data_IF_154935800881
#
_entry.id   IF_154935800881
#
_cell.length_a   1.000
_cell.length_b   1.000
_cell.length_c   1.000
_cell.angle_alpha   90.00
_cell.angle_beta   90.00
_cell.angle_gamma   90.00
#
_symmetry.space_group_name_H-M   'P 1'
#
loop_
_entity.id
_entity.type
_entity.pdbx_description
1 polymer ?
#
# COMPACT_ATOMS: atom_id res chain seq x y z
N UNK A 1 19.26 16.50 -82.18
CA UNK A 1 20.42 17.11 -80.99
C UNK A 1 19.35 17.25 -79.81
N UNK A 2 18.56 17.53 -79.54
CA UNK A 2 18.76 17.16 -77.90
C UNK A 2 19.22 18.54 -77.05
N UNK A 3 18.29 18.94 -76.30
CA UNK A 3 18.18 18.95 -74.65
C UNK A 3 17.04 18.74 -73.57
N UNK A 4 16.93 18.13 -72.50
CA UNK A 4 15.99 17.53 -72.06
C UNK A 4 15.39 18.62 -71.13
N UNK A 5 14.03 18.32 -70.83
CA UNK A 5 13.25 19.08 -69.91
C UNK A 5 14.19 18.27 -68.22
N UNK A 6 14.28 19.30 -67.43
CA UNK A 6 14.77 18.99 -66.19
C UNK A 6 13.49 19.20 -65.04
N UNK A 7 12.64 18.79 -64.94
CA UNK A 7 11.41 18.42 -63.57
C UNK A 7 12.27 17.98 -62.50
N UNK A 8 12.39 18.71 -61.39
CA UNK A 8 13.04 17.78 -60.23
C UNK A 8 12.07 17.69 -59.11
N UNK A 9 11.52 16.44 -59.41
CA UNK A 9 10.58 15.66 -58.53
C UNK A 9 11.02 16.03 -56.84
N UNK A 10 10.56 16.77 -55.91
CA UNK A 10 11.47 16.44 -54.50
C UNK A 10 10.79 14.95 -53.78
N UNK A 11 11.36 13.92 -53.96
CA UNK A 11 10.83 13.28 -53.36
C UNK A 11 11.34 13.40 -51.71
N UNK A 12 10.26 13.66 -50.62
CA UNK A 12 10.39 13.68 -49.34
C UNK A 12 10.50 12.33 -49.23
N UNK A 13 11.50 11.45 -48.41
CA UNK A 13 11.15 10.32 -47.72
C UNK A 13 9.98 10.16 -46.73
N UNK A 14 8.99 9.86 -46.91
CA UNK A 14 8.02 9.28 -46.03
C UNK A 14 8.88 8.13 -45.39
N UNK A 15 8.88 8.71 -44.39
CA UNK A 15 9.58 7.85 -43.12
C UNK A 15 7.84 7.18 -42.49
N UNK A 16 8.02 5.41 -42.73
CA UNK A 16 6.89 5.15 -42.41
C UNK A 16 6.25 5.57 -40.96
N UNK A 17 5.82 6.51 -39.89
CA UNK A 17 5.36 6.69 -39.01
C UNK A 17 5.33 5.25 -38.79
N UNK A 18 6.38 4.70 -37.23
CA UNK A 18 6.41 3.44 -36.75
C UNK A 18 4.44 3.48 -36.29
N UNK A 19 3.66 2.43 -36.17
CA UNK A 19 2.57 2.95 -35.69
C UNK A 19 3.26 2.68 -34.20
N UNK A 20 3.06 3.62 -33.13
CA UNK A 20 3.12 3.47 -31.66
C UNK A 20 2.28 1.98 -31.36
N UNK A 21 2.69 1.12 -31.27
CA UNK A 21 2.33 0.05 -30.69
C UNK A 21 1.79 0.31 -29.79
N UNK A 22 0.49 0.67 -29.38
CA UNK A 22 -0.47 0.73 -28.07
C UNK A 22 -0.20 -0.49 -27.61
N UNK A 23 0.43 -0.75 -26.94
CA UNK A 23 0.53 -1.92 -25.64
C UNK A 23 -0.46 -1.58 -25.03
N UNK A 24 -1.54 -1.86 -25.69
CA UNK A 24 -2.89 -2.41 -24.87
C UNK A 24 -2.34 -3.66 -23.91
N UNK A 25 -1.79 -3.54 -22.84
CA UNK A 25 -1.44 -4.33 -21.93
C UNK A 25 -2.54 -4.42 -21.25
N UNK A 26 -3.04 -5.70 -22.07
CA UNK A 26 -4.75 -6.48 -21.43
C UNK A 26 -4.03 -6.91 -20.13
N UNK A 27 -4.19 -6.82 -19.37
CA UNK A 27 -4.29 -7.12 -18.24
C UNK A 27 -4.54 -8.57 -17.73
N UNK A 28 -3.33 -8.97 -17.35
CA UNK A 28 -3.93 -10.54 -17.37
C UNK A 28 -5.11 -10.80 -16.26
N UNK A 29 -6.22 -11.71 -16.43
CA UNK A 29 -7.69 -11.22 -14.77
C UNK A 29 -6.18 -11.89 -13.58
N UNK A 30 -5.81 -12.32 -13.75
CA UNK A 30 -4.77 -12.61 -12.30
C UNK A 30 -4.02 -11.34 -12.12
N UNK A 31 -3.57 -10.45 -12.39
CA UNK A 31 -3.16 -8.78 -12.08
C UNK A 31 -4.14 -8.03 -11.39
N UNK A 32 -5.11 -8.47 -12.44
CA UNK A 32 -6.29 -7.50 -12.10
C UNK A 32 -7.23 -8.13 -10.61
N UNK A 33 -7.07 -9.64 -10.15
CA UNK A 33 -7.69 -9.86 -9.02
C UNK A 33 -6.94 -9.79 -7.98
N UNK A 34 -5.81 -9.64 -8.25
CA UNK A 34 -4.60 -8.91 -6.72
C UNK A 34 -4.61 -7.81 -6.53
N UNK A 35 -4.57 -6.52 -7.47
CA UNK A 35 -4.80 -5.18 -7.60
C UNK A 35 -6.21 -5.28 -7.03
N UNK A 36 -7.23 -5.77 -7.28
CA UNK A 36 -8.69 -5.27 -6.72
C UNK A 36 -8.49 -5.70 -5.20
N UNK A 37 -8.20 -7.18 -4.36
CA UNK A 37 -7.73 -7.53 -3.13
C UNK A 37 -7.24 -6.49 -2.52
N UNK A 38 -6.07 -5.87 -3.44
CA UNK A 38 -4.90 -4.59 -2.37
C UNK A 38 -5.73 -3.61 -2.32
N UNK A 39 -6.44 -3.13 -3.26
CA UNK A 39 -7.63 -2.26 -2.84
C UNK A 39 -8.44 -2.37 -2.42
N UNK A 40 -9.28 -3.16 -2.30
CA UNK A 40 -10.41 -3.64 -1.17
C UNK A 40 -10.21 -3.78 0.61
N UNK A 41 -8.67 -4.28 0.39
CA UNK A 41 -7.57 -4.08 1.95
C UNK A 41 -7.18 -3.13 2.32
N UNK A 42 -6.75 -2.33 1.39
CA UNK A 42 -6.15 -0.73 1.95
C UNK A 42 -6.45 0.70 1.39
N UNK A 43 -7.54 0.55 0.14
CA UNK A 43 -8.47 1.71 0.32
C UNK A 43 -9.57 1.51 -0.06
N UNK A 44 -10.51 0.79 1.15
CA UNK A 44 -11.78 0.13 0.80
C UNK A 44 -12.82 1.44 0.52
N UNK A 45 -13.56 1.00 0.03
CA UNK A 45 -14.87 2.38 -0.37
C UNK A 45 -15.27 2.51 0.93
N UNK A 46 -15.58 3.31 1.66
CA UNK A 46 -16.39 4.15 2.78
C UNK A 46 -17.30 4.34 2.51
N UNK A 47 -18.25 4.97 1.42
CA UNK A 47 -19.62 5.18 0.98
C UNK A 47 -20.22 4.11 0.02
N UNK A 48 -21.29 3.41 0.56
CA UNK A 48 -21.94 2.53 -0.36
C UNK A 48 -22.38 3.12 -1.08
N UNK A 49 -22.60 4.18 -1.52
CA UNK A 49 -23.51 4.54 -3.05
C UNK A 49 -22.40 5.05 -3.61
N UNK A 50 -20.96 4.88 -3.76
CA UNK A 50 -20.18 5.03 -4.65
C UNK A 50 -19.48 4.16 -5.30
N UNK A 51 -19.70 3.95 -6.67
CA UNK A 51 -18.70 2.91 -6.73
C UNK A 51 -17.78 3.59 -8.03
N UNK A 52 -16.43 2.90 -7.53
CA UNK A 52 -15.87 3.91 -8.39
C UNK A 52 -15.13 2.33 -9.20
N UNK A 53 -14.47 2.87 -10.39
CA UNK A 53 -13.81 1.73 -11.18
C UNK A 53 -11.89 1.93 -10.87
N UNK A 54 -11.82 0.66 -11.24
CA UNK A 54 -10.33 -0.39 -10.80
C UNK A 54 -9.57 1.26 -10.80
N UNK A 55 -9.55 2.25 -12.17
CA UNK A 55 -8.65 3.38 -12.45
C UNK A 55 -8.51 4.22 -11.56
N UNK A 56 -9.98 4.77 -11.20
CA UNK A 56 -9.86 5.42 -10.31
C UNK A 56 -9.35 5.04 -8.77
N UNK A 57 -9.73 4.05 -8.49
CA UNK A 57 -9.07 3.66 -7.05
C UNK A 57 -6.95 3.30 -7.55
N UNK A 58 -6.74 3.19 -8.23
CA UNK A 58 -5.28 3.46 -8.50
C UNK A 58 -5.01 4.39 -8.55
N UNK A 59 -5.55 5.55 -9.62
CA UNK A 59 -5.57 7.40 -8.80
C UNK A 59 -5.13 7.61 -7.32
N UNK A 60 -6.25 6.77 -6.76
CA UNK A 60 -5.89 7.52 -5.12
C UNK A 60 -4.78 7.18 -4.42
N UNK A 61 -4.86 5.16 -4.97
CA UNK A 61 -3.35 4.74 -4.38
C UNK A 61 -2.14 5.58 -4.67
N UNK A 62 -1.74 5.76 -6.33
CA UNK A 62 -1.00 6.90 -6.12
C UNK A 62 -0.67 8.19 -6.23
N UNK A 63 -2.12 8.95 -5.60
CA UNK A 63 -1.77 9.86 -4.53
C UNK A 63 -1.27 10.16 -2.96
N UNK A 64 -1.99 9.15 -2.66
CA UNK A 64 -1.72 8.31 -1.60
C UNK A 64 0.00 8.41 -1.19
N UNK A 65 0.43 8.04 -1.70
CA UNK A 65 2.03 7.46 -2.09
C UNK A 65 3.24 8.26 -2.89
N UNK A 66 2.16 9.10 -2.98
CA UNK A 66 2.84 10.24 -4.56
C UNK A 66 3.90 9.67 -5.30
N UNK A 67 3.14 9.01 -6.34
CA UNK A 67 3.21 8.64 -7.23
C UNK A 67 2.74 9.08 -8.52
N UNK A 68 3.45 9.28 -9.57
CA UNK A 68 2.78 9.42 -10.77
C UNK A 68 1.19 8.99 -11.06
N UNK A 69 0.55 10.32 -11.56
CA UNK A 69 -1.00 9.77 -11.63
C UNK A 69 -1.41 9.46 -12.57
N UNK A 70 -1.64 7.89 -12.88
CA UNK A 70 -1.76 7.74 -14.43
C UNK A 70 -3.14 7.13 -14.12
N UNK A 71 -3.42 5.90 -13.33
CA UNK A 71 -4.24 5.28 -13.43
C UNK A 71 -4.30 4.14 -13.58
N UNK A 72 -2.91 3.49 -13.78
CA UNK A 72 -2.33 2.74 -14.61
C UNK A 72 -1.32 1.64 -13.19
N UNK A 73 -1.60 0.32 -13.41
CA UNK A 73 -1.00 -0.68 -12.95
C UNK A 73 0.61 -0.19 -13.27
N UNK A 74 1.45 0.51 -13.68
CA UNK A 74 2.73 0.61 -14.16
C UNK A 74 3.58 0.23 -12.97
N UNK A 75 5.09 0.09 -13.50
CA UNK A 75 5.96 -0.45 -12.89
C UNK A 75 6.06 0.16 -11.15
N UNK A 76 6.01 1.43 -10.78
CA UNK A 76 6.32 1.67 -9.59
C UNK A 76 4.73 1.65 -8.57
N UNK A 77 3.94 1.69 -9.60
CA UNK A 77 2.91 1.38 -8.66
C UNK A 77 2.67 -0.01 -8.12
N UNK A 78 2.96 -1.29 -9.16
CA UNK A 78 3.46 -2.83 -8.88
C UNK A 78 4.54 -2.88 -8.02
N UNK A 79 5.55 -1.71 -7.96
CA UNK A 79 6.43 -2.18 -7.01
C UNK A 79 5.71 -1.68 -5.18
N UNK A 80 5.22 -0.80 -5.37
CA UNK A 80 4.27 -0.52 -4.28
C UNK A 80 3.32 -1.66 -3.55
N UNK A 81 2.40 -2.12 -4.75
CA UNK A 81 1.73 -3.12 -4.38
C UNK A 81 2.49 -4.06 -3.84
N UNK A 82 3.54 -4.72 -4.26
CA UNK A 82 3.67 -6.25 -3.91
C UNK A 82 4.77 -5.81 -2.76
N UNK A 83 5.33 -4.24 -2.26
CA UNK A 83 5.78 -4.58 -1.09
C UNK A 83 5.40 -4.49 0.37
N UNK A 84 5.75 -5.72 1.14
CA UNK A 84 5.56 -6.26 2.43
C UNK A 84 5.02 -4.86 3.04
N UNK A 85 3.97 -5.14 4.16
CA UNK A 85 3.31 -3.67 4.34
C UNK A 85 2.62 -4.27 5.66
N UNK A 86 2.25 -2.85 6.49
CA UNK A 86 1.13 -3.25 7.48
C UNK A 86 -0.31 -3.52 7.21
N UNK A 87 -0.63 -4.18 8.30
CA UNK A 87 -2.07 -5.08 7.93
C UNK A 87 -3.35 -4.08 7.44
N UNK A 88 -3.03 -2.89 8.17
CA UNK A 88 -4.03 -1.67 8.41
C UNK A 88 -4.58 -0.94 7.19
N UNK A 89 -5.93 -1.00 6.76
CA UNK A 89 -6.37 0.02 5.93
C UNK A 89 -5.19 1.49 5.53
N UNK A 90 -4.72 2.28 4.57
CA UNK A 90 -3.89 3.31 3.86
C UNK A 90 -4.87 4.53 4.04
N UNK A 91 -6.38 4.49 3.48
CA UNK A 91 -7.35 5.33 3.62
C UNK A 91 -8.77 5.09 4.32
N UNK A 92 -9.09 5.21 5.65
CA UNK A 92 -10.01 5.11 6.87
C UNK A 92 -9.91 5.49 8.20
N UNK A 93 -11.19 5.76 8.33
CA UNK A 93 -11.19 5.90 10.24
C UNK A 93 -10.30 4.84 10.55
N UNK A 94 -9.82 4.91 11.86
CA UNK A 94 -9.38 3.81 12.33
C UNK A 94 -10.94 2.74 13.24
N UNK A 95 -11.31 1.57 12.20
CA UNK A 95 -12.52 1.09 11.98
C UNK A 95 -12.95 0.58 13.54
N UNK A 96 -11.83 -0.19 14.34
CA UNK A 96 -12.10 -1.04 15.27
C UNK A 96 -12.80 -0.40 16.58
N UNK A 97 -12.79 0.95 16.72
CA UNK A 97 -13.09 1.87 17.71
C UNK A 97 -13.93 3.07 17.27
N UNK A 98 -15.15 3.34 17.45
CA UNK A 98 -15.76 4.72 17.01
C UNK A 98 -15.34 5.94 17.77
N UNK A 99 -15.08 6.52 16.69
CA UNK A 99 -14.70 8.36 17.14
C UNK A 99 -13.41 8.14 17.48
N UNK A 100 -12.91 8.93 18.27
CA UNK A 100 -11.38 9.66 18.08
C UNK A 100 -10.57 8.58 19.67
N UNK A 101 -10.22 7.02 19.18
CA UNK A 101 -9.92 6.28 20.15
C UNK A 101 -8.42 6.72 21.19
N UNK A 102 -8.55 6.73 22.06
CA UNK A 102 -7.54 7.50 23.43
C UNK A 102 -7.47 6.50 24.71
N UNK A 103 -6.38 6.21 25.12
CA UNK A 103 -6.16 5.62 26.46
C UNK A 103 -6.42 6.51 27.25
N UNK A 104 -7.79 6.84 28.09
CA UNK A 104 -7.99 6.83 29.40
C UNK A 104 -7.20 7.27 30.30
N UNK A 105 -6.06 5.89 30.89
CA UNK A 105 -5.14 6.02 31.37
C UNK A 105 -3.62 6.27 30.63
N UNK A 106 -2.95 6.41 31.46
CA UNK A 106 -1.18 6.79 31.07
C UNK A 106 -0.28 5.48 31.52
N UNK A 107 -0.72 4.74 32.18
CA UNK A 107 -0.19 3.27 32.83
C UNK A 107 -0.42 2.53 31.91
N UNK A 108 -0.23 1.86 31.12
CA UNK A 108 -0.66 0.66 30.58
C UNK A 108 -0.02 -1.02 30.20
N UNK A 109 -0.89 -1.74 30.44
CA UNK A 109 -0.41 -3.04 30.75
C UNK A 109 -0.39 -3.61 28.99
N UNK A 110 0.52 -4.53 29.09
CA UNK A 110 0.73 -5.29 27.70
C UNK A 110 0.91 -6.78 28.32
N UNK A 111 0.66 -7.87 27.32
CA UNK A 111 0.84 -9.43 27.26
C UNK A 111 1.27 -10.42 26.41
N UNK A 112 2.00 -10.83 26.31
CA UNK A 112 2.30 -12.00 25.02
C UNK A 112 1.12 -12.90 25.51
N UNK A 113 -0.18 -13.33 24.38
CA UNK A 113 -0.76 -14.39 24.44
C UNK A 113 -0.03 -15.66 23.83
N UNK A 114 0.59 -15.17 22.27
CA UNK A 114 1.60 -16.21 21.57
C UNK A 114 2.65 -15.60 21.24
N UNK A 115 4.09 -16.42 21.69
CA UNK A 115 5.01 -16.36 21.04
C UNK A 115 5.33 -16.49 19.74
N UNK A 116 5.99 -15.76 18.77
CA UNK A 116 7.15 -16.01 17.65
C UNK A 116 7.88 -17.38 18.09
N UNK A 117 7.92 -18.31 17.29
CA UNK A 117 8.88 -19.66 17.47
C UNK A 117 9.82 -19.44 16.69
N UNK A 118 10.41 -18.10 15.93
CA UNK A 118 11.26 -18.11 15.02
C UNK A 118 12.50 -17.18 15.84
N UNK A 119 12.16 -16.44 16.86
CA UNK A 119 13.25 -16.19 18.01
C UNK A 119 12.95 -16.76 19.39
N UNK A 120 14.27 -16.53 19.91
CA UNK A 120 14.01 -16.56 22.11
C UNK A 120 13.14 -15.99 22.46
N UNK A 121 12.23 -16.17 23.09
CA UNK A 121 11.52 -15.49 24.04
C UNK A 121 12.05 -13.80 24.36
N UNK A 122 13.69 -13.50 24.70
CA UNK A 122 13.84 -12.82 25.30
C UNK A 122 14.32 -11.45 24.16
N UNK A 123 14.76 -11.83 23.15
CA UNK A 123 14.72 -10.97 22.02
C UNK A 123 13.33 -10.48 21.41
N UNK A 124 12.43 -11.35 21.72
CA UNK A 124 10.87 -10.78 21.27
C UNK A 124 10.63 -9.70 22.89
N UNK A 125 10.75 -9.84 23.70
CA UNK A 125 10.53 -9.05 25.03
C UNK A 125 11.50 -7.84 24.20
N UNK A 126 12.66 -7.98 24.10
CA UNK A 126 13.36 -6.64 24.22
C UNK A 126 12.74 -5.89 23.22
N UNK A 127 12.64 -6.34 22.27
CA UNK A 127 12.19 -5.69 20.81
C UNK A 127 10.92 -5.17 21.14
N UNK A 128 9.92 -5.85 21.54
CA UNK A 128 8.74 -5.17 21.84
C UNK A 128 8.74 -3.74 22.79
N UNK A 129 9.33 -4.35 24.27
CA UNK A 129 10.04 -3.73 25.22
C UNK A 129 10.70 -1.76 24.36
N UNK A 130 11.59 -2.28 23.38
CA UNK A 130 12.07 -0.59 22.68
C UNK A 130 10.91 -0.37 21.54
N UNK A 131 9.92 -1.07 21.25
CA UNK A 131 9.31 -0.63 20.08
C UNK A 131 8.05 0.34 21.18
N UNK A 132 7.55 0.09 22.11
CA UNK A 132 7.26 0.62 23.02
C UNK A 132 7.82 1.98 23.58
N UNK A 133 8.87 2.01 24.14
CA UNK A 133 9.73 3.07 24.47
C UNK A 133 9.67 3.94 23.14
N UNK A 134 9.58 3.96 22.35
CA UNK A 134 9.12 5.12 20.88
C UNK A 134 8.40 6.16 21.18
N UNK A 135 7.38 5.28 22.05
CA UNK A 135 6.06 6.01 22.53
C UNK A 135 6.44 7.14 23.97
N UNK A 136 6.48 6.04 24.61
CA UNK A 136 7.15 6.55 26.56
C UNK A 136 7.76 7.87 26.15
N UNK A 137 8.86 7.85 25.46
CA UNK A 137 10.16 8.75 25.47
C UNK A 137 9.48 10.29 25.18
N UNK A 138 8.54 9.80 24.13
CA UNK A 138 7.89 11.44 24.31
C UNK A 138 6.63 11.57 24.00
N UNK A 139 6.23 11.07 25.26
CA UNK A 139 4.38 11.26 25.96
C UNK A 139 4.32 10.57 27.64
N UNK A 140 3.43 10.64 28.07
CA UNK A 140 2.87 10.71 29.73
C UNK A 140 3.29 9.23 29.85
N UNK A 141 2.65 8.24 28.76
CA UNK A 141 2.71 6.97 28.28
C UNK A 141 3.78 5.64 28.93
N UNK A 142 3.61 5.02 29.83
CA UNK A 142 4.02 4.12 30.54
C UNK A 142 3.53 3.22 30.13
N UNK A 143 4.39 1.19 29.95
CA UNK A 143 4.25 0.53 29.51
C UNK A 143 4.95 -0.49 30.53
N UNK A 144 4.05 -2.03 30.84
CA UNK A 144 4.23 -2.98 31.96
C UNK A 144 3.88 -3.95 31.56
N UNK A 145 4.54 -5.25 31.59
CA UNK A 145 5.03 -6.60 31.15
C UNK A 145 3.65 -6.55 32.20
N UNK A 146 2.83 -7.67 32.24
CA UNK A 146 2.07 -8.75 33.16
C UNK A 146 2.02 -9.63 32.60
N UNK A 147 1.93 -10.95 32.93
CA UNK A 147 2.33 -12.31 33.18
C UNK A 147 0.95 -13.17 32.73
N UNK A 148 0.20 -12.72 34.18
CA UNK A 148 -1.31 -12.76 34.55
C UNK A 148 -2.84 -12.02 34.13
N UNK A 149 -3.79 -12.31 33.91
CA UNK A 149 -4.95 -11.63 33.68
C UNK A 149 -5.45 -11.06 32.84
N UNK A 150 -6.19 -9.76 32.35
CA UNK A 150 -6.24 -9.10 31.10
C UNK A 150 -5.22 -8.09 31.06
N UNK A 151 -4.60 -7.80 29.77
CA UNK A 151 -3.95 -6.49 29.56
C UNK A 151 -4.07 -5.79 28.68
N UNK A 152 -3.73 -4.41 28.72
CA UNK A 152 -4.55 -3.15 27.83
C UNK A 152 -4.38 -3.60 26.92
N UNK A 153 -3.07 -4.22 25.89
CA UNK A 153 -2.61 -4.76 25.20
C UNK A 153 -2.22 -6.21 25.47
N UNK A 154 -2.58 -6.73 24.23
CA UNK A 154 -2.59 -8.41 24.20
C UNK A 154 -2.25 -9.02 22.65
N UNK A 155 -0.46 -8.96 22.83
CA UNK A 155 0.45 -9.41 21.57
C UNK A 155 0.73 -11.08 21.17
N UNK A 156 -0.23 -10.97 19.80
CA UNK A 156 -0.38 -12.33 19.70
C UNK A 156 0.42 -12.47 18.31
N UNK A 157 1.59 -13.36 18.14
CA UNK A 157 1.91 -13.88 16.34
C UNK A 157 1.32 -15.34 16.65
N UNK A 158 0.66 -14.82 15.12
CA UNK A 158 -0.18 -15.66 14.25
C UNK A 158 -0.08 -15.84 12.80
N UNK A 159 -0.41 -16.74 11.93
CA UNK A 159 -0.15 -17.16 10.51
C UNK A 159 -1.92 -16.77 10.34
N UNK A 160 -1.39 -15.66 9.26
CA UNK A 160 -2.61 -15.07 8.35
C UNK A 160 -3.30 -16.13 7.42
#
# INVERSE_FOLDING_TARGET
>A
MHYLLLCALISLPETPAFPLQQRQELWSNIDLEIVKRYLDKFFPILSKTQSLSIEERIKEMQKFFHLTVTGKLDKDTEGIMTMPRCGMPDVAEYQTFPGSPRWKKTHLTYKYVIYTQDLPKWKVDDAIRRALMVWSDVTPLTFRKVDTGRADIEIRFARR
#
